data_IF_473150342431
#
_entry.id   IF_473150342431
#
_cell.length_a   1.000
_cell.length_b   1.000
_cell.length_c   1.000
_cell.angle_alpha   90.00
_cell.angle_beta   90.00
_cell.angle_gamma   90.00
#
_symmetry.space_group_name_H-M   'P 1'
#
loop_
_entity.id
_entity.type
_entity.pdbx_description
1 polymer ?
#
# COMPACT_ATOMS: atom_id res chain seq x y z
N UNK A 1 8.44 -9.53 -18.56
CA UNK A 1 10.00 -10.27 -18.28
C UNK A 1 10.01 -10.57 -16.90
N UNK A 2 9.65 -8.82 -16.44
CA UNK A 2 10.22 -9.10 -14.89
C UNK A 2 9.00 -9.19 -13.77
N UNK A 3 8.04 -9.57 -14.34
CA UNK A 3 6.83 -10.10 -13.77
C UNK A 3 6.64 -11.15 -12.96
N UNK A 4 7.23 -12.36 -13.69
CA UNK A 4 6.91 -13.53 -13.36
C UNK A 4 8.40 -14.13 -12.44
N UNK A 5 9.56 -13.70 -12.14
CA UNK A 5 10.11 -13.83 -11.12
C UNK A 5 9.53 -13.17 -10.02
N UNK A 6 8.99 -11.90 -9.94
CA UNK A 6 8.51 -11.62 -9.05
C UNK A 6 7.50 -12.01 -8.08
N UNK A 7 6.40 -12.70 -9.39
CA UNK A 7 5.58 -13.70 -8.56
C UNK A 7 6.27 -14.84 -8.49
N UNK A 8 7.11 -15.05 -8.23
CA UNK A 8 7.71 -16.60 -7.52
C UNK A 8 8.00 -16.54 -6.50
N UNK A 9 8.98 -15.08 -6.47
CA UNK A 9 9.55 -14.85 -4.96
C UNK A 9 8.72 -13.91 -3.90
N UNK A 10 7.59 -13.60 -4.45
CA UNK A 10 6.55 -13.16 -3.49
C UNK A 10 5.15 -13.66 -4.01
N UNK A 11 4.34 -13.71 -2.50
CA UNK A 11 3.46 -13.65 -2.55
C UNK A 11 1.81 -13.07 -3.18
N UNK A 12 1.98 -11.90 -2.80
CA UNK A 12 1.39 -10.18 -3.54
C UNK A 12 2.52 -9.86 -3.96
N UNK A 13 2.31 -8.84 -5.32
CA UNK A 13 3.19 -8.01 -5.83
C UNK A 13 1.76 -6.90 -6.59
N UNK A 14 2.50 -5.42 -6.44
CA UNK A 14 2.30 -3.97 -6.76
C UNK A 14 2.72 -3.85 -8.15
N UNK A 15 2.36 -3.70 -9.20
CA UNK A 15 2.63 -3.18 -10.01
C UNK A 15 1.97 -1.64 -10.24
N UNK A 16 2.57 -0.29 -9.84
CA UNK A 16 2.51 1.08 -10.10
C UNK A 16 3.30 1.87 -11.23
N UNK A 17 2.37 2.85 -11.46
CA UNK A 17 2.49 3.83 -12.49
C UNK A 17 4.31 4.25 -11.51
N UNK A 18 5.63 4.51 -11.84
CA UNK A 18 6.66 5.20 -12.31
C UNK A 18 6.37 6.53 -11.31
N UNK A 19 5.51 7.17 -12.49
CA UNK A 19 5.06 8.13 -11.74
C UNK A 19 3.35 8.75 -11.70
N UNK A 20 3.08 9.06 -10.76
CA UNK A 20 1.20 9.39 -10.76
C UNK A 20 1.07 9.70 -9.57
N UNK A 21 0.04 9.88 -8.75
CA UNK A 21 -0.55 10.46 -7.25
C UNK A 21 -1.74 9.84 -6.86
N UNK A 22 -2.32 9.99 -6.06
CA UNK A 22 -3.61 9.22 -5.27
C UNK A 22 -3.90 7.75 -5.84
N UNK A 23 -2.92 7.13 -5.52
CA UNK A 23 -3.21 5.45 -5.77
C UNK A 23 -3.41 4.70 -6.96
N UNK A 24 -3.79 5.69 -8.16
CA UNK A 24 -4.38 5.39 -9.47
C UNK A 24 -3.30 4.84 -10.37
N UNK A 25 -4.12 3.46 -10.84
CA UNK A 25 -3.37 2.64 -11.75
C UNK A 25 -2.67 1.94 -11.41
N UNK A 26 -2.42 1.50 -9.72
CA UNK A 26 -2.05 0.61 -9.11
C UNK A 26 -2.72 -0.94 -9.23
N UNK A 27 -2.40 -1.76 -9.44
CA UNK A 27 -2.38 -3.47 -10.04
C UNK A 27 -1.92 -3.94 -8.51
N UNK A 28 -3.33 -4.52 -7.70
CA UNK A 28 -2.17 -5.46 -7.01
C UNK A 28 -2.47 -7.12 -7.35
N UNK A 29 -1.46 -7.82 -7.12
CA UNK A 29 -1.86 -9.29 -7.71
C UNK A 29 -1.14 -9.87 -6.59
N UNK A 30 -2.31 -11.18 -6.04
CA UNK A 30 -2.07 -11.90 -5.38
C UNK A 30 -1.98 -13.29 -6.14
N UNK A 31 -0.98 -14.24 -5.51
CA UNK A 31 -0.99 -15.82 -6.43
C UNK A 31 -2.05 -16.56 -5.29
N UNK A 32 -2.58 -17.19 -5.66
CA UNK A 32 -3.52 -18.44 -5.50
C UNK A 32 -3.10 -19.91 -5.03
N UNK A 33 -4.12 -20.82 -4.72
CA UNK A 33 -3.28 -22.21 -4.70
C UNK A 33 -3.35 -22.77 -6.39
N UNK A 34 -4.72 -21.95 -6.86
CA UNK A 34 -4.78 -22.13 -8.83
C UNK A 34 -4.99 -20.56 -9.12
N UNK A 35 -3.89 -20.49 -10.10
CA UNK A 35 -3.77 -19.08 -10.81
C UNK A 35 -3.45 -17.59 -9.76
N UNK A 36 -3.95 -16.40 -10.33
CA UNK A 36 -3.69 -15.32 -9.63
C UNK A 36 -5.07 -14.42 -9.95
N UNK A 37 -5.24 -13.75 -8.37
CA UNK A 37 -5.99 -12.70 -8.28
C UNK A 37 -5.62 -11.59 -8.78
N UNK A 38 -6.38 -10.32 -9.11
CA UNK A 38 -6.04 -9.05 -9.12
C UNK A 38 -6.79 -7.76 -9.05
N UNK A 39 -6.74 -7.21 -8.68
CA UNK A 39 -7.22 -5.88 -8.24
C UNK A 39 -6.89 -4.62 -8.80
N UNK A 40 -7.44 -3.78 -9.74
CA UNK A 40 -6.92 -2.08 -10.39
C UNK A 40 -8.10 -1.51 -9.18
N UNK A 41 -6.88 -0.38 -8.91
CA UNK A 41 -7.57 0.81 -8.19
C UNK A 41 -8.17 1.73 -9.33
N UNK A 42 -9.45 2.57 -9.23
CA UNK A 42 -9.77 3.11 -10.82
C UNK A 42 -10.06 4.44 -9.49
N UNK A 43 -9.98 5.79 -10.29
CA UNK A 43 -10.92 6.97 -9.83
C UNK A 43 -12.63 6.66 -10.16
N UNK A 44 -12.29 7.66 -8.51
CA UNK A 44 -13.88 7.15 -8.34
C UNK A 44 -14.34 6.33 -6.96
N UNK A 45 -13.34 5.57 -6.43
CA UNK A 45 -13.41 4.07 -5.72
C UNK A 45 -13.97 2.87 -6.01
N UNK A 46 -13.94 2.83 -7.14
CA UNK A 46 -14.03 1.79 -7.55
C UNK A 46 -13.08 0.55 -7.98
N UNK A 47 -13.14 -0.73 -7.21
CA UNK A 47 -12.00 -1.62 -7.68
C UNK A 47 -12.22 -3.13 -9.30
N UNK A 48 -11.32 -2.68 -9.83
CA UNK A 48 -12.04 -4.07 -10.77
C UNK A 48 -11.34 -5.14 -10.25
N UNK A 49 -11.94 -6.20 -9.87
CA UNK A 49 -11.28 -7.70 -9.45
C UNK A 49 -11.29 -8.50 -10.38
N UNK A 50 -10.44 -9.48 -10.27
CA UNK A 50 -10.55 -10.22 -11.33
C UNK A 50 -10.05 -11.67 -11.07
N UNK A 51 -10.23 -13.01 -11.77
CA UNK A 51 -8.89 -13.88 -11.53
C UNK A 51 -8.76 -14.87 -12.98
N UNK A 52 -7.65 -15.21 -12.85
CA UNK A 52 -6.66 -15.42 -14.33
C UNK A 52 -6.01 -17.23 -13.95
N UNK A 53 -6.59 -17.77 -14.08
CA UNK A 53 -5.75 -19.31 -14.09
C UNK A 53 -4.45 -19.29 -14.56
N UNK A 54 -3.99 -18.95 -14.86
CA UNK A 54 -2.95 -19.02 -15.91
C UNK A 54 -1.67 -17.53 -15.81
N UNK A 55 -0.42 -17.35 -16.07
CA UNK A 55 0.36 -16.17 -16.06
C UNK A 55 0.13 -15.96 -17.26
N UNK A 56 0.30 -16.35 -18.76
CA UNK A 56 -0.24 -15.74 -19.60
C UNK A 56 -1.93 -15.04 -19.66
N UNK A 57 -2.77 -15.40 -19.19
CA UNK A 57 -4.05 -14.79 -19.21
C UNK A 57 -3.66 -13.70 -18.32
N UNK A 58 -3.23 -13.54 -17.19
CA UNK A 58 -2.89 -12.65 -16.35
C UNK A 58 -1.70 -11.33 -16.93
N UNK A 59 -0.80 -11.74 -18.01
CA UNK A 59 -0.46 -10.88 -18.58
C UNK A 59 -1.14 -10.10 -20.07
N UNK A 60 -1.81 -10.94 -20.70
CA UNK A 60 -2.65 -10.56 -21.60
C UNK A 60 -3.62 -9.70 -20.83
N UNK A 61 -4.33 -9.63 -20.07
CA UNK A 61 -4.71 -8.45 -19.00
C UNK A 61 -4.35 -7.08 -18.85
N UNK A 62 -3.32 -7.81 -18.54
CA UNK A 62 -2.42 -6.60 -17.94
C UNK A 62 -1.89 -5.70 -18.88
N UNK A 63 -1.62 -6.28 -19.64
CA UNK A 63 -1.83 -5.65 -21.35
C UNK A 63 -2.59 -4.50 -21.41
N UNK A 64 -3.53 -5.24 -21.22
CA UNK A 64 -5.05 -4.28 -21.25
C UNK A 64 -5.84 -3.43 -20.75
N UNK A 65 -5.45 -3.37 -19.44
CA UNK A 65 -5.67 -2.61 -18.64
C UNK A 65 -4.65 -1.25 -17.68
N UNK A 66 -3.14 -1.85 -18.47
CA UNK A 66 -2.23 -0.83 -17.50
C UNK A 66 -1.78 -0.07 -18.57
N UNK A 67 -1.56 1.12 -18.61
CA UNK A 67 -1.28 2.14 -19.16
C UNK A 67 0.05 1.70 -19.89
N UNK A 68 0.33 2.62 -21.36
CA UNK A 68 1.78 2.34 -21.82
C UNK A 68 2.92 3.56 -21.48
N UNK A 69 2.85 3.15 -20.12
CA UNK A 69 4.36 3.90 -19.38
C UNK A 69 5.03 3.22 -18.29
N UNK A 70 6.10 3.91 -18.30
CA UNK A 70 6.73 3.50 -17.25
C UNK A 70 6.11 2.71 -15.61
N UNK A 71 6.66 1.61 -15.18
CA UNK A 71 5.85 0.93 -14.11
C UNK A 71 6.62 0.24 -13.64
N UNK A 72 6.81 0.38 -12.61
CA UNK A 72 7.14 -0.36 -11.72
C UNK A 72 6.72 -1.70 -10.99
N UNK A 73 7.27 -2.73 -10.35
CA UNK A 73 6.83 -3.95 -9.44
C UNK A 73 7.30 -3.81 -8.21
N UNK A 74 6.39 -3.86 -7.11
CA UNK A 74 6.84 -3.77 -5.72
C UNK A 74 6.53 -4.86 -4.55
N UNK A 75 7.29 -5.64 -3.93
CA UNK A 75 6.38 -6.53 -3.14
C UNK A 75 5.04 -6.37 -2.33
N UNK A 76 4.42 -6.92 -2.50
CA UNK A 76 3.03 -6.52 -1.25
C UNK A 76 3.90 -7.20 0.15
N UNK A 77 3.40 -6.08 1.12
CA UNK A 77 4.16 -6.20 2.65
C UNK A 77 2.67 -6.61 3.12
N UNK A 78 2.96 -7.60 4.51
CA UNK A 78 2.14 -7.73 5.33
C UNK A 78 1.92 -6.63 6.36
N UNK A 79 0.91 -5.47 5.87
CA UNK A 79 0.78 -4.15 7.17
C UNK A 79 0.20 -4.24 8.27
N UNK A 80 0.61 -3.59 9.27
CA UNK A 80 -0.29 -3.68 10.24
C UNK A 80 -2.00 -3.30 10.69
N UNK A 81 -2.50 -3.77 10.96
CA UNK A 81 -4.04 -3.50 11.28
C UNK A 81 -4.41 -2.91 12.61
N UNK A 82 -5.27 -1.82 11.99
CA UNK A 82 -6.16 -1.02 12.97
C UNK A 82 -8.01 -1.52 12.80
N UNK A 83 -8.53 -1.96 13.83
CA UNK A 83 -9.83 -2.73 13.68
C UNK A 83 -9.93 -3.99 12.39
N UNK A 84 -8.72 -4.69 12.12
CA UNK A 84 -8.95 -5.46 10.89
C UNK A 84 -8.58 -4.82 9.72
N UNK A 85 -7.92 -3.29 9.72
CA UNK A 85 -8.34 -2.41 8.73
C UNK A 85 -6.40 -2.14 8.40
N UNK A 86 -6.01 -2.14 7.04
CA UNK A 86 -4.16 -1.83 7.09
C UNK A 86 -4.22 -0.55 7.28
N UNK A 87 -3.06 0.04 7.59
CA UNK A 87 -3.37 1.41 7.81
C UNK A 87 -1.18 1.65 7.26
N UNK A 88 -0.84 2.60 6.80
CA UNK A 88 -0.25 3.63 6.63
C UNK A 88 -0.01 4.67 7.60
N UNK A 89 1.33 4.80 8.02
CA UNK A 89 2.22 6.31 8.43
C UNK A 89 2.83 7.15 7.45
N UNK A 90 2.41 8.74 7.54
CA UNK A 90 2.34 9.68 6.63
C UNK A 90 3.77 10.37 7.93
N UNK A 91 4.89 10.58 7.80
CA UNK A 91 5.32 12.06 8.27
C UNK A 91 6.09 12.87 7.22
N UNK A 92 5.55 13.73 7.80
CA UNK A 92 5.57 15.22 7.04
C UNK A 92 6.83 15.70 7.34
N UNK A 93 7.96 16.43 6.64
CA UNK A 93 9.23 16.59 6.82
C UNK A 93 9.41 18.36 6.38
N UNK A 94 9.52 19.39 7.34
CA UNK A 94 9.71 20.43 6.56
C UNK A 94 11.14 20.94 6.69
N UNK A 95 12.45 21.53 5.54
CA UNK A 95 13.35 22.41 5.95
C UNK A 95 13.10 23.57 6.75
N UNK A 96 13.91 23.41 7.66
CA UNK A 96 14.19 25.13 8.66
C UNK A 96 14.56 26.38 7.53
N UNK A 97 14.69 27.46 7.70
CA UNK A 97 15.16 28.33 7.45
C UNK A 97 16.99 28.29 7.78
N UNK A 98 17.68 27.24 8.24
CA UNK A 98 18.79 27.06 8.35
C UNK A 98 18.85 25.93 7.70
N UNK A 99 18.18 25.28 6.97
CA UNK A 99 18.32 24.21 6.14
C UNK A 99 18.16 23.21 7.23
N UNK A 100 18.11 22.33 7.72
CA UNK A 100 17.51 21.62 8.73
C UNK A 100 16.42 21.09 8.52
N UNK A 101 16.16 19.10 8.00
CA UNK A 101 14.74 18.46 8.09
C UNK A 101 14.71 18.59 9.68
N UNK A 102 13.29 19.07 9.77
CA UNK A 102 12.64 18.47 11.07
C UNK A 102 10.85 18.13 10.66
N UNK A 103 11.02 16.93 11.57
CA UNK A 103 9.73 16.22 11.69
C UNK A 103 8.70 17.53 11.94
N UNK A 104 7.65 17.93 11.46
CA UNK A 104 6.64 18.72 11.59
C UNK A 104 4.88 18.03 11.94
N UNK A 105 5.11 17.17 11.14
CA UNK A 105 3.62 16.16 11.52
C UNK A 105 3.31 14.67 11.47
N UNK A 106 3.26 13.60 11.68
CA UNK A 106 2.78 12.26 12.21
C UNK A 106 1.66 12.13 11.79
N UNK A 107 0.65 11.26 11.32
CA UNK A 107 -0.85 10.77 11.01
C UNK A 107 -1.01 9.00 10.52
N UNK A 108 -1.29 8.93 10.95
CA UNK A 108 -1.32 7.27 10.36
C UNK A 108 -2.91 7.51 9.72
N UNK A 109 -2.95 6.70 8.17
CA UNK A 109 -3.96 6.53 7.60
C UNK A 109 -4.46 5.74 7.41
N UNK A 110 -5.85 4.79 7.79
CA UNK A 110 -6.19 3.57 8.01
C UNK A 110 -7.37 3.26 6.61
N UNK A 111 -6.50 2.89 5.66
CA UNK A 111 -7.75 2.19 4.82
C UNK A 111 -8.85 1.82 4.87
N UNK A 112 -10.15 2.43 3.74
CA UNK A 112 -11.44 1.96 4.17
C UNK A 112 -11.75 0.32 3.75
N UNK A 113 -13.20 0.05 4.52
CA UNK A 113 -13.37 -1.47 4.17
C UNK A 113 -13.00 -2.24 3.52
N UNK A 114 -11.97 -3.15 3.55
CA UNK A 114 -12.28 -3.76 1.74
C UNK A 114 -11.27 -3.46 0.59
N UNK A 115 -10.37 -2.13 1.20
CA UNK A 115 -9.70 -1.38 0.14
C UNK A 115 -8.45 -2.32 0.62
N UNK A 116 -7.55 -2.41 -0.36
CA UNK A 116 -6.15 -3.20 -0.06
C UNK A 116 -5.18 -2.12 -0.07
N UNK A 117 -5.80 -0.63 0.05
CA UNK A 117 -4.60 0.44 0.20
C UNK A 117 -5.24 1.45 1.09
N UNK A 118 -4.74 2.21 1.85
CA UNK A 118 -4.92 3.38 3.13
C UNK A 118 -5.22 4.23 2.42
N UNK A 119 -5.29 4.19 1.11
CA UNK A 119 -5.23 5.96 0.39
C UNK A 119 -7.03 7.02 0.99
N UNK A 120 -6.73 7.96 1.56
CA UNK A 120 -7.44 8.95 2.23
C UNK A 120 -8.78 9.29 1.15
N UNK A 121 -7.86 9.69 0.42
CA UNK A 121 -9.03 9.66 -1.08
C UNK A 121 -10.13 8.87 -0.93
N UNK A 122 -10.04 7.45 -0.54
CA UNK A 122 -10.90 5.94 -0.94
C UNK A 122 -11.69 6.24 0.36
N UNK A 123 -12.21 7.14 0.95
CA UNK A 123 -12.46 6.85 2.59
C UNK A 123 -11.94 6.31 3.41
N UNK A 124 -10.17 6.50 3.67
CA UNK A 124 -9.73 6.59 4.85
C UNK A 124 -9.70 7.17 5.62
N UNK A 125 -9.63 6.99 6.71
CA UNK A 125 -9.44 7.39 8.16
C UNK A 125 -7.96 7.80 8.39
N UNK A 126 -8.40 8.78 8.92
CA UNK A 126 -6.79 9.84 9.87
C UNK A 126 -6.90 9.55 10.80
N UNK A 127 -5.67 9.24 11.90
CA UNK A 127 -6.29 8.62 13.47
C UNK A 127 -4.61 8.96 13.89
N UNK A 128 -4.07 9.34 15.31
CA UNK A 128 -2.82 9.11 15.52
C UNK A 128 -2.03 8.90 15.51
N UNK A 129 -0.73 7.97 15.45
CA UNK A 129 0.08 7.07 15.14
C UNK A 129 -0.01 6.42 16.35
N UNK A 130 -0.06 6.75 17.73
CA UNK A 130 -0.51 6.37 18.72
C UNK A 130 -1.30 5.41 18.96
N UNK A 131 -2.14 6.09 18.15
CA UNK A 131 -4.14 5.37 18.48
C UNK A 131 -4.02 3.60 17.52
N UNK A 132 -3.45 3.93 16.54
CA UNK A 132 -2.81 3.04 15.40
C UNK A 132 -1.98 2.13 16.24
N UNK A 133 -0.72 2.47 16.53
CA UNK A 133 0.01 1.40 17.09
C UNK A 133 -0.50 0.60 17.92
N UNK A 134 -0.97 1.43 19.09
CA UNK A 134 -1.66 1.00 20.13
C UNK A 134 -2.86 -0.58 19.84
N UNK A 135 -3.60 -0.26 18.98
CA UNK A 135 -5.08 -0.96 18.29
C UNK A 135 -4.36 -1.70 17.63
N UNK A 136 -3.19 -1.94 16.63
CA UNK A 136 -2.73 -3.24 15.77
C UNK A 136 -2.09 -3.76 16.66
N UNK A 137 -0.82 -3.48 16.88
CA UNK A 137 -0.07 -4.42 18.07
C UNK A 137 -0.27 -4.57 19.17
N UNK A 138 -0.75 -5.87 20.08
CA UNK A 138 -0.75 -6.02 21.00
C UNK A 138 0.30 -5.69 22.07
N UNK A 139 0.96 -5.04 21.53
CA UNK A 139 2.34 -4.16 22.50
C UNK A 139 2.15 -3.38 23.80
N UNK A 140 2.43 -3.88 24.75
CA UNK A 140 2.74 -2.87 26.04
C UNK A 140 2.99 -1.27 25.67
N UNK A 141 2.58 -0.41 25.74
CA UNK A 141 2.20 0.77 25.44
C UNK A 141 3.96 1.49 25.32
N UNK A 142 4.88 1.17 26.79
CA UNK A 142 5.87 1.31 26.82
C UNK A 142 7.30 1.02 26.08
N UNK A 143 7.11 0.21 25.42
CA UNK A 143 8.28 -0.93 24.30
C UNK A 143 7.74 0.01 22.76
N UNK A 144 6.34 0.20 22.37
CA UNK A 144 6.60 0.98 21.23
C UNK A 144 6.55 2.11 21.44
N UNK A 145 6.22 3.34 22.24
CA UNK A 145 6.93 4.75 22.54
C UNK A 145 8.29 5.30 22.33
N UNK A 146 9.11 4.24 22.72
CA UNK A 146 11.06 4.23 22.96
C UNK A 146 11.45 4.08 21.57
N UNK A 147 10.89 3.12 20.61
CA UNK A 147 11.23 3.33 19.46
C UNK A 147 10.88 4.03 18.33
N UNK A 148 9.87 5.06 18.32
CA UNK A 148 8.96 6.12 17.56
C UNK A 148 10.19 7.32 18.01
N UNK A 149 10.52 7.79 19.41
CA UNK A 149 11.15 8.76 19.65
C UNK A 149 12.84 8.40 19.38
N UNK A 150 13.58 7.63 19.11
CA UNK A 150 14.75 7.75 18.31
C UNK A 150 14.86 7.34 16.85
N UNK A 151 13.78 8.06 16.15
CA UNK A 151 13.73 8.56 15.06
C UNK A 151 13.49 10.05 14.61
N UNK A 152 12.92 10.61 15.34
CA UNK A 152 12.61 11.71 15.33
C UNK A 152 13.61 12.76 15.64
#
# INVERSE_FOLDING_TARGET
>A
DQLKPWLRSYQTVFIKPSRGSLGLGIVKISRMARGFRYHRIRMGGGSRAGVCDSLQKLEGRLKAILPRRSMIIQQGLHLARYGGRPYDIRVMIQKTPRGNWVCTNMIARVASAGSAVSNVAEGGTMISVRRAIRGSLRINARAATRRIRRGA
#
